data_IF_889009582221
#
_entry.id   IF_889009582221
#
_cell.length_a   1.000
_cell.length_b   1.000
_cell.length_c   1.000
_cell.angle_alpha   90.00
_cell.angle_beta   90.00
_cell.angle_gamma   90.00
#
_symmetry.space_group_name_H-M   'P 1'
#
loop_
_entity.id
_entity.type
_entity.pdbx_description
1 polymer ?
#
# COMPACT_ATOMS: atom_id res chain seq x y z
N UNK A 1 -5.48 -12.77 -37.86
CA UNK A 1 -5.39 -11.39 -37.58
C UNK A 1 -4.53 -11.39 -36.19
N UNK A 2 -3.15 -10.86 -35.95
CA UNK A 2 -2.64 -10.74 -34.96
C UNK A 2 -2.89 -9.06 -34.15
N UNK A 3 -3.43 -9.44 -33.58
CA UNK A 3 -3.64 -8.01 -32.18
C UNK A 3 -2.35 -7.41 -31.71
N UNK A 4 -1.99 -6.52 -32.38
CA UNK A 4 -0.93 -6.19 -31.56
C UNK A 4 -1.53 -5.10 -30.04
N UNK A 5 -1.26 -5.50 -29.21
CA UNK A 5 -1.26 -4.78 -28.38
C UNK A 5 0.13 -3.77 -28.20
N UNK A 6 -0.44 -2.47 -27.52
CA UNK A 6 0.14 -0.77 -27.87
C UNK A 6 -0.54 -0.09 -26.72
N UNK A 7 0.44 -0.27 -25.22
CA UNK A 7 -0.33 -0.05 -24.26
C UNK A 7 0.11 -0.17 -23.03
N UNK A 8 -0.59 0.09 -21.72
CA UNK A 8 -0.13 -0.25 -20.54
C UNK A 8 -1.35 -1.10 -20.07
N UNK A 9 -1.52 -1.59 -19.55
CA UNK A 9 -2.32 -2.86 -18.11
C UNK A 9 -2.36 -1.66 -17.09
N UNK A 10 -3.37 -1.32 -16.88
CA UNK A 10 -3.80 -0.13 -15.41
C UNK A 10 -4.32 -1.31 -14.63
N UNK A 11 -4.13 -1.42 -13.08
CA UNK A 11 -4.73 -2.01 -12.16
C UNK A 11 -5.17 -0.80 -11.38
N UNK A 12 -6.68 -0.92 -11.30
CA UNK A 12 -7.14 -0.23 -10.77
C UNK A 12 -7.94 -0.69 -9.14
N UNK A 13 -8.25 0.12 -8.29
CA UNK A 13 -7.80 0.30 -7.07
C UNK A 13 -9.60 -0.99 -6.68
N UNK A 14 -10.19 -0.56 -7.65
CA UNK A 14 -12.17 -0.96 -7.22
C UNK A 14 -11.68 -2.30 -7.84
N UNK A 15 -11.09 -2.73 -8.29
CA UNK A 15 -10.88 -4.30 -9.18
C UNK A 15 -9.92 -5.37 -8.40
N UNK A 16 -9.69 -4.47 -7.58
CA UNK A 16 -8.64 -5.39 -7.09
C UNK A 16 -9.53 -6.09 -5.58
N UNK A 17 -9.00 -7.39 -5.34
CA UNK A 17 -9.10 -8.28 -3.91
C UNK A 17 -9.11 -6.68 -2.75
N UNK A 18 -10.11 -6.19 -2.14
CA UNK A 18 -10.10 -5.12 -1.11
C UNK A 18 -10.59 -5.26 -0.54
N UNK A 19 -9.81 -5.28 0.94
CA UNK A 19 -10.92 -5.23 2.34
C UNK A 19 -9.97 -5.96 3.47
N UNK A 20 -10.21 -6.62 4.75
CA UNK A 20 -10.16 -7.32 5.61
C UNK A 20 -9.37 -8.13 5.16
N UNK A 21 -7.57 -9.08 5.04
CA UNK A 21 -7.41 -10.12 5.04
C UNK A 21 -6.41 -9.82 6.01
N UNK A 22 -7.13 -11.91 7.14
CA UNK A 22 -6.56 -12.05 8.04
C UNK A 22 -5.07 -12.61 8.60
N UNK A 23 -4.54 -12.15 9.57
CA UNK A 23 -2.89 -12.43 9.54
C UNK A 23 -2.78 -14.15 9.06
N UNK A 24 -3.48 -14.91 9.08
CA UNK A 24 -3.48 -16.75 8.30
C UNK A 24 -3.39 -16.28 7.09
N UNK A 25 -4.08 -15.80 6.19
CA UNK A 25 -4.27 -15.93 4.81
C UNK A 25 -3.49 -15.44 3.61
N UNK A 26 -3.01 -15.71 3.06
CA UNK A 26 -1.73 -15.59 2.07
C UNK A 26 -2.80 -14.10 1.09
N UNK A 27 -1.62 -13.10 1.03
CA UNK A 27 -1.90 -11.67 0.22
C UNK A 27 -1.90 -12.18 -1.46
N UNK A 28 -2.45 -11.77 -2.17
CA UNK A 28 -2.68 -12.06 -3.71
C UNK A 28 -1.98 -10.55 -4.39
N UNK A 29 -1.60 -11.04 -5.36
CA UNK A 29 -0.77 -10.31 -5.99
C UNK A 29 -2.07 -8.73 -6.41
N UNK A 30 -1.33 -7.63 -6.09
CA UNK A 30 -1.98 -6.72 -6.28
C UNK A 30 -3.19 -5.76 -5.39
N UNK A 31 -3.29 -6.91 -4.28
CA UNK A 31 -4.49 -6.59 -3.54
C UNK A 31 -4.60 -5.55 -2.44
N UNK A 32 -5.23 -4.80 -1.75
CA UNK A 32 -5.57 -3.54 -1.39
C UNK A 32 -5.80 -4.13 0.13
N UNK A 33 -5.06 -4.16 1.22
CA UNK A 33 -5.49 -4.41 2.80
C UNK A 33 -5.05 -3.62 3.44
N UNK A 34 -6.21 -3.58 4.78
CA UNK A 34 -6.03 -2.90 5.71
C UNK A 34 -5.22 -3.65 6.67
N UNK A 35 -4.08 -2.94 6.88
CA UNK A 35 -3.02 -3.38 7.72
C UNK A 35 -2.49 -2.52 8.73
N UNK A 36 -1.78 -2.19 10.01
CA UNK A 36 -0.85 -2.19 10.94
C UNK A 36 0.05 -1.80 11.37
N UNK A 37 0.26 -0.40 11.93
CA UNK A 37 1.87 -0.22 12.00
C UNK A 37 2.17 0.35 13.56
N UNK A 38 2.64 -0.21 14.38
CA UNK A 38 2.58 0.35 15.79
C UNK A 38 3.80 1.35 15.90
N UNK A 39 4.40 2.14 16.20
CA UNK A 39 5.10 3.43 16.36
C UNK A 39 4.78 4.35 17.54
N UNK A 40 5.59 5.37 17.86
CA UNK A 40 6.00 6.47 19.04
C UNK A 40 4.86 7.40 18.56
N UNK A 41 4.41 8.32 19.30
CA UNK A 41 3.45 9.47 19.53
C UNK A 41 4.13 10.32 18.80
N UNK A 42 5.13 10.59 18.91
CA UNK A 42 6.27 11.73 18.06
C UNK A 42 6.25 11.11 16.00
N UNK A 43 6.73 9.54 16.33
CA UNK A 43 6.78 9.41 14.51
C UNK A 43 5.40 8.85 14.35
N UNK A 44 4.19 8.83 15.02
CA UNK A 44 2.83 8.95 14.27
C UNK A 44 2.37 9.89 13.93
N UNK A 45 3.05 11.49 14.55
CA UNK A 45 2.83 12.81 13.52
C UNK A 45 3.43 12.75 12.81
N UNK A 46 4.60 12.88 12.83
CA UNK A 46 5.72 13.16 11.35
C UNK A 46 5.12 12.11 10.34
N UNK A 47 4.32 10.74 10.46
CA UNK A 47 4.28 9.70 9.68
C UNK A 47 2.26 10.40 8.75
N UNK A 48 1.57 10.54 9.42
CA UNK A 48 0.97 11.41 9.62
C UNK A 48 0.95 12.47 8.66
N UNK A 49 1.70 13.41 9.04
CA UNK A 49 2.06 15.06 7.92
C UNK A 49 2.88 14.86 7.19
N UNK A 50 3.73 13.53 6.57
CA UNK A 50 4.87 13.33 5.86
C UNK A 50 5.00 12.19 4.94
N UNK A 51 4.20 11.36 5.21
CA UNK A 51 4.24 10.24 4.93
C UNK A 51 5.58 8.88 5.46
N UNK A 52 5.26 7.89 5.69
CA UNK A 52 6.28 6.98 5.62
C UNK A 52 7.69 6.99 5.42
N UNK A 53 8.58 7.09 5.83
CA UNK A 53 9.79 6.84 5.32
C UNK A 53 10.72 5.49 5.34
N UNK A 54 11.29 4.69 4.80
CA UNK A 54 11.78 3.65 5.00
C UNK A 54 12.52 3.12 5.59
N UNK A 55 12.50 1.97 6.39
CA UNK A 55 13.49 1.57 7.64
C UNK A 55 14.70 1.11 6.54
N UNK A 56 16.06 1.52 6.79
CA UNK A 56 17.28 0.71 6.05
C UNK A 56 17.50 -0.66 6.13
N UNK A 57 17.16 -1.29 7.08
CA UNK A 57 17.57 -2.06 7.67
C UNK A 57 16.16 -3.19 8.76
N UNK A 58 16.08 -4.84 8.39
CA UNK A 58 15.30 -5.15 8.94
C UNK A 58 15.53 -6.53 8.76
N UNK A 59 14.62 -7.65 9.29
CA UNK A 59 14.69 -9.10 8.45
C UNK A 59 14.57 -9.45 7.02
N UNK A 60 13.38 -8.05 6.28
CA UNK A 60 13.30 -8.02 5.27
C UNK A 60 14.31 -7.35 4.39
N UNK A 61 14.83 -6.61 4.71
CA UNK A 61 15.76 -5.65 4.49
C UNK A 61 15.13 -4.22 4.37
N UNK A 62 15.23 -2.92 3.51
CA UNK A 62 14.76 -1.50 3.28
C UNK A 62 13.28 -1.66 3.09
N UNK A 63 12.45 -0.65 3.79
CA UNK A 63 10.76 -0.95 3.64
C UNK A 63 10.37 -0.35 5.16
N UNK A 64 8.92 -0.66 4.66
CA UNK A 64 7.69 -0.10 5.65
C UNK A 64 7.32 -1.18 6.25
N UNK A 65 7.67 -1.80 7.51
CA UNK A 65 6.66 -3.19 8.23
C UNK A 65 5.67 -2.92 9.09
N UNK A 66 4.99 -3.73 8.47
CA UNK A 66 3.27 -3.79 8.51
C UNK A 66 2.88 -5.01 8.77
N UNK A 67 1.81 -5.03 9.24
CA UNK A 67 0.97 -5.73 9.80
C UNK A 67 -0.43 -6.38 9.70
N UNK A 68 -0.88 -7.60 9.64
CA UNK A 68 -2.52 -7.76 9.27
C UNK A 68 -2.53 -8.02 10.57
N UNK A 69 -1.82 -8.53 11.74
CA UNK A 69 -2.22 -8.97 13.01
C UNK A 69 -2.47 -7.11 13.90
N UNK A 70 -3.19 -6.66 14.07
CA UNK A 70 -2.97 -5.21 14.89
C UNK A 70 -2.52 -5.68 16.41
N UNK A 71 -2.54 -6.73 17.18
CA UNK A 71 -2.12 -7.05 18.44
C UNK A 71 -0.89 -6.92 18.24
N UNK A 72 -0.33 -7.57 17.16
CA UNK A 72 1.25 -7.91 16.58
C UNK A 72 1.92 -6.23 16.85
N UNK A 73 1.48 -5.44 16.21
CA UNK A 73 1.63 -4.10 15.81
C UNK A 73 1.71 -3.33 17.32
N UNK A 74 0.74 -3.85 18.56
CA UNK A 74 0.58 -2.53 19.45
C UNK A 74 1.71 -2.98 20.77
N UNK A 75 2.60 -3.74 20.24
CA UNK A 75 3.73 -4.02 21.07
C UNK A 75 4.83 -3.02 20.65
N UNK A 76 4.56 -2.29 19.34
CA UNK A 76 5.81 -1.69 18.99
C UNK A 76 5.55 -0.01 19.43
N UNK A 77 6.69 0.74 19.67
CA UNK A 77 8.05 0.21 19.60
C UNK A 77 8.18 -0.65 21.01
N UNK A 78 8.99 -1.97 21.16
CA UNK A 78 9.07 -2.85 22.10
C UNK A 78 9.48 -2.44 23.51
N UNK A 79 10.85 -1.40 23.35
CA UNK A 79 10.94 -0.72 24.80
C UNK A 79 10.59 0.66 24.96
N UNK A 80 9.48 1.14 24.55
CA UNK A 80 8.92 1.95 24.56
C UNK A 80 7.51 1.66 26.01
N UNK A 81 7.41 2.57 26.51
CA UNK A 81 6.51 2.47 27.21
C UNK A 81 4.66 2.67 26.58
N UNK A 82 3.45 2.27 27.30
CA UNK A 82 2.35 2.04 27.00
C UNK A 82 1.80 3.50 26.44
N UNK A 83 2.28 4.54 27.09
CA UNK A 83 1.52 5.59 27.18
C UNK A 83 2.28 6.48 25.83
N UNK A 84 3.33 5.86 25.02
CA UNK A 84 4.16 6.38 24.25
C UNK A 84 3.91 5.30 22.78
N UNK A 85 3.16 4.23 22.44
CA UNK A 85 2.78 3.63 21.81
C UNK A 85 1.66 4.02 20.72
N UNK A 86 1.63 4.19 19.44
CA UNK A 86 0.57 4.23 19.19
C UNK A 86 0.30 2.97 17.74
N UNK A 87 -0.88 2.71 17.27
CA UNK A 87 -1.29 1.59 16.18
C UNK A 87 -1.74 2.87 15.06
N UNK A 88 -1.53 3.00 13.48
CA UNK A 88 -1.48 3.53 12.81
C UNK A 88 -2.88 2.24 12.07
N UNK A 89 -4.05 2.89 11.75
CA UNK A 89 -4.30 1.61 10.94
C UNK A 89 -4.09 2.43 9.29
N UNK A 90 -3.75 1.20 8.66
CA UNK A 90 -3.46 1.86 7.07
C UNK A 90 -4.11 1.29 6.23
N UNK A 91 -4.31 1.57 4.88
CA UNK A 91 -4.83 1.07 3.45
C UNK A 91 -3.75 1.01 2.75
N UNK A 92 -2.82 -0.98 2.32
CA UNK A 92 -1.40 -1.19 1.82
C UNK A 92 -2.12 -1.55 0.51
N UNK A 93 -1.43 -1.35 -0.61
CA UNK A 93 -1.50 -1.36 -1.61
C UNK A 93 -0.32 -2.82 -1.55
N UNK A 94 -0.30 -3.78 -1.86
CA UNK A 94 0.45 -4.90 -1.56
C UNK A 94 1.62 -5.12 -2.88
N UNK A 95 0.71 -4.61 -3.96
CA UNK A 95 1.78 -5.13 -5.59
C UNK A 95 1.89 -6.34 -5.96
N UNK A 96 3.39 -6.72 -6.12
CA UNK A 96 3.64 -8.16 -6.66
C UNK A 96 4.10 -8.54 -5.12
N UNK A 97 3.87 -9.74 -4.37
CA UNK A 97 4.12 -10.06 -3.06
C UNK A 97 5.41 -11.30 -3.59
N UNK A 98 6.35 -11.08 -2.37
CA UNK A 98 7.33 -12.05 -2.57
C UNK A 98 7.37 -12.67 -1.45
N UNK A 99 6.84 -13.98 -1.34
CA UNK A 99 6.89 -15.15 -0.04
C UNK A 99 8.02 -15.48 0.26
N UNK A 100 8.24 -14.96 1.66
CA UNK A 100 9.70 -15.30 2.06
C UNK A 100 9.47 -16.33 3.92
N UNK A 101 9.98 -17.36 3.13
CA UNK A 101 9.26 -18.55 4.47
C UNK A 101 10.27 -19.26 4.72
N UNK A 102 11.17 -18.58 4.64
CA UNK A 102 12.52 -19.79 5.71
C UNK A 102 13.70 -18.87 5.59
N UNK A 103 14.38 -19.32 6.89
CA UNK A 103 16.00 -18.19 6.85
C UNK A 103 16.77 -18.47 5.93
N UNK A 104 17.80 -17.09 5.20
CA UNK A 104 18.53 -17.39 4.27
C UNK A 104 17.48 -17.40 3.48
N UNK A 105 16.42 -16.77 2.83
CA UNK A 105 15.89 -17.10 1.82
C UNK A 105 16.87 -16.20 0.56
N UNK A 106 16.81 -16.71 -0.49
CA UNK A 106 17.79 -16.26 -1.23
C UNK A 106 17.42 -14.59 -1.65
N UNK A 107 15.96 -14.25 -1.67
CA UNK A 107 15.75 -13.07 -1.75
C UNK A 107 14.95 -12.41 -0.25
N UNK A 108 15.50 -12.34 0.44
CA UNK A 108 14.98 -12.07 1.74
C UNK A 108 15.44 -10.42 1.97
N UNK A 109 16.56 -10.05 1.34
CA UNK A 109 17.02 -8.73 1.20
C UNK A 109 17.06 -7.63 -0.24
N UNK A 110 16.73 -8.44 -1.34
CA UNK A 110 17.08 -8.57 -2.57
C UNK A 110 15.65 -8.21 -3.79
N UNK A 111 14.82 -8.80 -2.81
CA UNK A 111 13.24 -9.09 -3.74
C UNK A 111 12.73 -7.78 -3.91
N UNK A 112 13.06 -6.56 -3.64
CA UNK A 112 13.00 -5.17 -4.93
C UNK A 112 13.27 -5.09 -5.87
N UNK A 113 14.04 -5.65 -6.13
CA UNK A 113 15.27 -5.61 -6.77
C UNK A 113 14.89 -6.47 -8.17
N UNK A 114 14.88 -7.65 -7.46
CA UNK A 114 13.57 -8.73 -8.37
C UNK A 114 12.44 -8.30 -8.85
N UNK A 115 11.60 -6.76 -8.44
CA UNK A 115 10.53 -6.08 -8.47
C UNK A 115 9.47 -6.45 -7.96
N UNK A 116 9.82 -6.69 -6.70
CA UNK A 116 8.70 -7.19 -5.90
C UNK A 116 8.44 -5.78 -5.24
N UNK A 117 7.03 -5.40 -4.98
CA UNK A 117 6.57 -4.52 -4.08
C UNK A 117 6.59 -4.88 -3.07
N UNK A 118 6.14 -5.68 -2.40
CA UNK A 118 6.28 -6.32 -1.05
C UNK A 118 7.17 -7.39 -0.96
N UNK A 119 7.71 -7.89 0.26
CA UNK A 119 7.94 -9.25 0.71
C UNK A 119 7.11 -9.36 1.94
N UNK A 120 6.93 -10.63 1.83
CA UNK A 120 5.54 -11.35 2.71
C UNK A 120 6.19 -12.42 3.46
N UNK A 121 6.05 -12.68 4.84
CA UNK A 121 6.40 -13.63 6.09
C UNK A 121 5.41 -14.28 5.75
N UNK A 122 5.21 -15.92 5.59
CA UNK A 122 3.77 -16.30 6.24
C UNK A 122 3.56 -16.77 7.44
N UNK A 123 2.73 -16.64 8.49
CA UNK A 123 2.34 -17.06 10.07
C UNK A 123 3.12 -18.46 10.29
N UNK A 124 3.46 -18.99 10.95
CA UNK A 124 4.13 -20.63 11.32
C UNK A 124 4.91 -20.91 10.32
N UNK A 125 5.83 -20.48 9.74
CA UNK A 125 6.40 -20.83 8.19
C UNK A 125 8.01 -21.22 9.13
N UNK A 126 7.84 -21.60 10.24
CA UNK A 126 9.38 -22.09 11.40
C UNK A 126 10.76 -21.00 11.00
N UNK A 127 10.41 -19.81 10.66
CA UNK A 127 11.71 -19.26 10.83
C UNK A 127 12.12 -18.71 11.58
N UNK A 128 13.22 -18.96 11.83
CA UNK A 128 13.71 -18.69 13.34
C UNK A 128 14.33 -17.28 13.81
N UNK A 129 14.25 -16.49 12.14
CA UNK A 129 14.47 -15.29 12.41
C UNK A 129 12.99 -14.47 12.78
N UNK A 130 12.00 -15.47 12.71
CA UNK A 130 10.62 -14.63 13.64
C UNK A 130 10.17 -15.63 14.56
N UNK A 131 10.85 -15.60 15.66
CA UNK A 131 10.07 -16.55 16.79
C UNK A 131 9.28 -16.64 17.17
N UNK A 132 8.51 -15.58 16.97
CA UNK A 132 6.88 -15.41 16.92
C UNK A 132 6.11 -16.18 16.24
N UNK A 133 6.21 -16.41 15.24
CA UNK A 133 5.68 -17.04 14.46
C UNK A 133 4.42 -16.49 13.45
N UNK A 134 4.32 -14.68 13.60
CA UNK A 134 3.23 -14.06 13.27
C UNK A 134 4.07 -13.42 12.04
N UNK A 135 2.87 -13.32 11.15
CA UNK A 135 3.37 -12.84 9.71
C UNK A 135 3.77 -11.67 9.95
N UNK A 136 4.83 -11.28 9.04
CA UNK A 136 5.14 -9.87 8.36
C UNK A 136 5.35 -9.45 7.16
N UNK A 137 4.67 -8.47 6.43
CA UNK A 137 4.83 -7.75 5.36
C UNK A 137 5.72 -6.46 5.67
N UNK A 138 6.09 -6.55 4.64
CA UNK A 138 7.64 -5.15 4.45
C UNK A 138 7.38 -4.84 2.76
N UNK A 139 6.74 -3.54 2.86
CA UNK A 139 6.57 -3.20 1.80
C UNK A 139 7.69 -1.86 1.31
N UNK A 140 7.86 -1.64 -0.32
CA UNK A 140 9.03 -1.01 -0.54
C UNK A 140 8.85 0.46 -0.52
N UNK A 141 7.65 0.75 -1.56
CA UNK A 141 7.49 2.30 -1.79
C UNK A 141 6.57 2.42 -0.57
N UNK A 142 6.77 3.48 0.41
CA UNK A 142 6.22 4.58 1.21
C UNK A 142 4.69 4.82 0.69
N UNK A 143 4.63 5.25 -0.64
CA UNK A 143 3.84 5.74 -1.59
C UNK A 143 2.21 4.75 -1.57
N UNK A 144 3.03 3.91 -1.29
CA UNK A 144 1.41 2.28 -1.18
C UNK A 144 1.22 2.05 -0.12
N UNK A 145 1.54 2.97 0.92
CA UNK A 145 0.92 2.74 2.12
C UNK A 145 -0.26 4.06 2.74
N UNK A 146 -1.26 4.32 3.07
CA UNK A 146 -2.02 5.45 3.06
C UNK A 146 -2.87 5.43 4.74
N UNK A 147 -1.80 6.27 5.34
CA UNK A 147 -2.95 6.27 6.99
C UNK A 147 -4.38 6.45 6.57
N UNK A 148 -5.18 5.71 7.27
CA UNK A 148 -6.61 6.22 7.39
C UNK A 148 -7.67 6.22 8.60
N UNK A 149 -6.59 5.60 9.69
CA UNK A 149 -7.22 5.87 10.74
C UNK A 149 -6.42 5.39 11.97
N UNK A 150 -6.08 6.00 13.57
CA UNK A 150 -6.12 5.57 14.83
C UNK A 150 -6.32 4.33 15.12
N UNK A 151 -5.70 3.14 14.90
CA UNK A 151 -6.14 2.04 15.99
C UNK A 151 -5.70 1.88 17.54
N UNK A 152 -5.63 2.44 17.61
CA UNK A 152 -4.82 2.26 18.98
C UNK A 152 -3.58 3.84 19.34
N UNK A 153 -4.18 4.85 20.80
CA UNK A 153 -3.29 5.53 20.85
C UNK A 153 -3.41 5.68 22.47
N UNK A 154 -2.55 6.34 23.42
CA UNK A 154 -2.67 7.08 24.63
C UNK A 154 -4.37 7.83 24.20
N UNK A 155 -4.68 7.84 25.59
CA UNK A 155 -6.14 8.65 25.49
C UNK A 155 -5.74 10.51 25.71
N UNK A 156 -4.56 11.04 26.12
CA UNK A 156 -4.03 11.88 25.86
C UNK A 156 -3.85 12.77 24.66
N UNK A 157 -3.59 11.56 23.68
CA UNK A 157 -3.13 12.19 22.45
C UNK A 157 -4.32 11.39 21.16
N UNK A 158 -5.11 10.60 22.03
CA UNK A 158 -6.38 9.86 20.86
C UNK A 158 -6.74 11.00 20.04
N UNK A 159 -7.51 11.95 20.16
CA UNK A 159 -7.99 13.18 19.52
C UNK A 159 -7.55 13.94 18.66
N UNK A 160 -6.25 14.48 18.77
CA UNK A 160 -5.21 15.14 18.33
C UNK A 160 -5.19 14.58 17.18
N UNK A 161 -4.44 12.95 17.19
CA UNK A 161 -3.93 12.26 16.15
C UNK A 161 -5.13 11.81 15.19
N UNK A 162 -6.30 11.48 15.69
CA UNK A 162 -7.43 11.65 14.91
C UNK A 162 -7.62 12.81 14.25
N UNK A 163 -7.90 13.89 14.57
CA UNK A 163 -8.08 15.34 13.83
C UNK A 163 -7.45 15.44 12.60
N UNK A 164 -5.73 15.28 13.12
CA UNK A 164 -4.85 15.31 12.18
C UNK A 164 -4.93 14.42 10.66
N UNK A 165 -4.94 12.98 11.21
CA UNK A 165 -5.43 12.18 10.05
C UNK A 165 -6.49 12.75 9.23
N UNK A 166 -8.00 13.22 9.95
CA UNK A 166 -8.66 13.66 9.35
C UNK A 166 -8.51 15.07 8.04
N UNK A 167 -7.84 16.09 8.60
CA UNK A 167 -7.49 16.97 8.14
C UNK A 167 -6.56 16.22 7.11
N UNK A 168 -5.46 15.08 6.92
CA UNK A 168 -4.78 15.08 6.02
C UNK A 168 -5.63 14.10 4.46
N UNK A 169 -6.44 13.08 4.81
CA UNK A 169 -7.62 12.67 4.32
C UNK A 169 -8.70 14.14 3.37
N UNK A 170 -8.62 14.89 3.80
CA UNK A 170 -9.52 15.53 3.09
C UNK A 170 -8.56 15.89 1.56
N UNK A 171 -9.56 15.69 0.56
CA UNK A 171 -8.93 15.57 -1.30
C UNK A 171 -9.77 16.82 -1.11
N UNK A 172 -8.44 17.94 -1.44
CA UNK A 172 -9.02 19.59 -2.19
C UNK A 172 -9.65 19.34 -3.24
N UNK A 173 -9.69 18.07 -3.97
CA UNK A 173 -10.55 18.17 -5.45
C UNK A 173 -12.03 17.22 -4.85
N UNK A 174 -12.10 17.02 -4.05
CA UNK A 174 -13.73 16.59 -4.25
C UNK A 174 -14.74 17.49 -3.92
N UNK A 175 -14.20 19.19 -4.42
CA UNK A 175 -15.18 19.61 -4.22
C UNK A 175 -15.23 20.12 -5.93
N UNK A 176 -14.84 19.78 -6.96
CA UNK A 176 -15.08 20.01 -7.98
C UNK A 176 -16.26 19.03 -9.20
N UNK A 177 -16.76 19.66 -10.05
CA UNK A 177 -17.97 19.19 -10.86
C UNK A 177 -17.52 17.86 -11.15
N UNK A 178 -18.46 16.56 -10.69
CA UNK A 178 -17.93 15.03 -11.25
C UNK A 178 -18.76 15.25 -12.91
N UNK A 179 -18.12 14.48 -14.09
CA UNK A 179 -18.26 14.36 -15.33
C UNK A 179 -17.51 13.06 -15.65
N UNK A 180 -18.08 12.48 -16.91
CA UNK A 180 -17.14 11.30 -17.53
C UNK A 180 -16.66 11.95 -18.60
N UNK A 181 -15.42 11.09 -18.45
CA UNK A 181 -14.19 11.13 -19.75
C UNK A 181 -15.09 10.10 -21.06
N UNK A 182 -15.16 11.07 -21.98
CA UNK A 182 -15.33 10.05 -23.61
C UNK A 182 -14.52 9.03 -23.87
N UNK A 183 -13.14 9.05 -23.50
CA UNK A 183 -12.15 8.57 -23.89
C UNK A 183 -12.07 7.03 -22.63
N UNK A 184 -11.71 6.96 -22.08
CA UNK A 184 -11.91 5.82 -20.85
C UNK A 184 -13.42 5.47 -19.94
N UNK A 185 -14.11 6.61 -20.56
CA UNK A 185 -15.89 6.49 -19.60
C UNK A 185 -15.62 6.12 -17.70
N UNK A 186 -14.71 6.68 -17.40
CA UNK A 186 -14.59 7.10 -16.04
C UNK A 186 -15.17 8.30 -15.58
N UNK A 187 -15.27 8.65 -14.33
CA UNK A 187 -15.55 10.02 -13.55
C UNK A 187 -13.82 10.62 -13.45
N UNK A 188 -14.23 12.12 -13.44
CA UNK A 188 -13.94 13.24 -13.55
C UNK A 188 -13.91 14.03 -12.29
N UNK A 189 -12.80 14.23 -11.03
CA UNK A 189 -13.57 14.56 -9.97
C UNK A 189 -12.91 16.08 -10.05
N UNK A 190 -12.11 16.26 -11.09
CA UNK A 190 -10.93 17.50 -11.01
C UNK A 190 -10.67 17.72 -12.59
N UNK A 191 -10.79 19.15 -13.05
CA UNK A 191 -10.06 19.18 -14.47
C UNK A 191 -10.40 18.16 -15.77
N UNK A 192 -9.32 17.61 -16.50
CA UNK A 192 -9.82 16.95 -17.39
C UNK A 192 -8.88 15.55 -17.25
N UNK A 193 -8.96 14.43 -17.61
CA UNK A 193 -8.26 13.70 -18.00
C UNK A 193 -6.72 13.53 -18.87
N UNK A 194 -5.54 13.58 -18.57
CA UNK A 194 -4.53 13.50 -19.30
C UNK A 194 -5.06 12.54 -20.70
N UNK A 195 -5.02 13.13 -22.01
CA UNK A 195 -4.88 12.01 -23.36
C UNK A 195 -3.71 11.93 -23.86
N UNK A 196 -2.88 11.28 -24.68
CA UNK A 196 -2.10 11.01 -25.78
C UNK A 196 -2.12 10.32 -26.75
N UNK A 197 -1.88 10.64 -27.74
CA UNK A 197 -1.49 9.49 -29.19
C UNK A 197 -0.62 8.37 -28.81
N UNK A 198 -1.47 7.13 -28.90
CA UNK A 198 -1.21 5.81 -29.20
C UNK A 198 0.50 5.87 -30.12
N UNK A 199 1.63 5.50 -29.16
CA UNK A 199 2.72 5.02 -30.16
C UNK A 199 2.37 4.04 -31.60
N UNK A 200 1.42 3.93 -31.63
CA UNK A 200 1.14 2.57 -32.96
C UNK A 200 0.23 3.17 -33.89
N UNK A 201 -0.99 3.70 -33.35
CA UNK A 201 -2.52 3.96 -34.30
C UNK A 201 -2.20 5.49 -34.17
N UNK A 202 -1.89 6.19 -33.38
CA UNK A 202 -2.01 7.61 -33.29
C UNK A 202 -3.47 7.82 -32.98
N UNK A 203 -4.26 7.06 -32.38
CA UNK A 203 -5.43 7.41 -32.07
C UNK A 203 -5.19 8.15 -30.04
N UNK A 204 -5.99 9.14 -29.76
CA UNK A 204 -6.30 9.91 -28.34
C UNK A 204 -6.35 8.56 -27.53
N UNK A 205 -5.65 8.51 -26.94
CA UNK A 205 -6.00 7.62 -25.80
C UNK A 205 -5.84 8.17 -23.88
N UNK A 206 -6.42 7.96 -23.37
CA UNK A 206 -6.92 8.39 -22.11
C UNK A 206 -5.50 7.39 -21.04
N UNK A 207 -4.85 8.48 -19.98
CA UNK A 207 -3.89 7.80 -19.16
C UNK A 207 -5.04 6.71 -18.14
N UNK A 208 -6.56 6.63 -17.90
CA UNK A 208 -6.91 6.20 -17.05
C UNK A 208 -7.60 5.08 -18.17
N UNK A 209 -7.43 4.83 -19.44
CA UNK A 209 -7.93 3.49 -19.87
C UNK A 209 -7.27 2.13 -19.54
N UNK A 210 -7.81 1.29 -19.03
CA UNK A 210 -7.55 -0.13 -18.66
C UNK A 210 -6.31 -0.73 -20.52
N UNK A 211 -6.81 -0.42 -20.93
CA UNK A 211 -6.36 -0.94 -22.30
C UNK A 211 -6.62 -0.33 -23.56
N UNK A 212 -5.78 -0.36 -24.23
CA UNK A 212 -6.24 0.47 -25.93
C UNK A 212 -6.18 -0.57 -27.10
N UNK A 213 -6.62 -1.16 -27.43
CA UNK A 213 -6.62 -1.69 -28.63
C UNK A 213 -6.90 -1.49 -30.33
N UNK A 214 -5.33 -1.54 -30.79
CA UNK A 214 -5.15 -0.88 -32.35
C UNK A 214 -6.06 -2.10 -33.26
N UNK A 215 -6.84 -1.30 -33.84
CA UNK A 215 -7.89 -1.74 -34.81
C UNK A 215 -6.55 -1.19 -36.52
N UNK A 216 -5.83 -2.19 -36.75
CA UNK A 216 -5.42 -1.97 -37.91
C UNK A 216 -6.56 -1.68 -38.77
N UNK A 217 -5.68 -0.38 -39.70
CA UNK A 217 -6.86 0.11 -40.92
C UNK A 217 -5.84 -1.60 -41.85
#
# INVERSE_FOLDING_TARGET
>A
MSLRFSGWDVIYDENQPSGQLGATQQPTNCGIYTMYHGTSVASARLIIANGFKQSQRGMLGKGVYVSRDQTKAERYPLNNPASDRVVLELLVRVGRVKRINKDKHPLQYTWNEEGYDTAWVPPNCGMKAVPSGLEEDCVFDPKNIKVVAIAKAPAAVLQELQQLVATHLRDPAADGAIHVCPLCMREVRAGSHVTQACWSCNQDICIFMPRHVCRRV
#
